data_IF_853885039652
#
_entry.id   IF_853885039652
#
_cell.length_a   1.000
_cell.length_b   1.000
_cell.length_c   1.000
_cell.angle_alpha   90.00
_cell.angle_beta   90.00
_cell.angle_gamma   90.00
#
_symmetry.space_group_name_H-M   'P 1'
#
loop_
_entity.id
_entity.type
_entity.pdbx_description
1 polymer ?
#
# COMPACT_ATOMS: atom_id res chain seq x y z
N UNK A 1 -34.27 -4.09 -6.19
CA UNK A 1 -33.56 -4.31 -4.98
C UNK A 1 -32.53 -5.37 -5.66
N UNK A 2 -31.13 -4.71 -5.72
CA UNK A 2 -30.34 -5.48 -6.37
C UNK A 2 -28.89 -5.76 -5.39
N UNK A 3 -29.16 -6.86 -5.01
CA UNK A 3 -27.74 -7.42 -4.21
C UNK A 3 -26.83 -7.23 -4.88
N UNK A 4 -26.06 -5.84 -3.59
CA UNK A 4 -24.97 -5.85 -4.27
C UNK A 4 -23.68 -6.61 -3.70
N UNK A 5 -23.29 -7.42 -5.30
CA UNK A 5 -21.77 -8.09 -5.13
C UNK A 5 -20.98 -7.80 -3.71
N UNK A 6 -20.73 -7.88 -2.32
CA UNK A 6 -19.68 -7.40 -2.09
C UNK A 6 -18.40 -8.12 -2.23
N UNK A 7 -17.62 -7.66 -3.17
CA UNK A 7 -16.60 -9.02 -3.51
C UNK A 7 -15.94 -8.27 -1.73
N UNK A 8 -15.10 -9.46 -1.62
CA UNK A 8 -14.49 -10.15 -0.28
C UNK A 8 -13.50 -8.73 -0.30
N UNK A 9 -12.92 -8.45 -1.04
CA UNK A 9 -11.67 -7.38 -1.54
C UNK A 9 -11.58 -5.81 -1.61
N UNK A 10 -12.86 -5.26 -0.61
CA UNK A 10 -12.67 -3.94 -0.14
C UNK A 10 -11.14 -3.28 0.53
N UNK A 11 -10.40 -3.77 0.06
CA UNK A 11 -8.95 -3.34 0.59
C UNK A 11 -8.54 -2.34 -0.29
N UNK A 12 -7.57 -1.71 -0.16
CA UNK A 12 -7.23 -0.31 -1.48
C UNK A 12 -6.02 -1.54 -1.57
N UNK A 13 -5.31 -0.27 -2.68
CA UNK A 13 -4.43 -0.78 -2.98
C UNK A 13 -2.73 -0.85 -2.56
N UNK A 14 -2.73 0.03 -1.76
CA UNK A 14 -1.20 0.13 -0.73
C UNK A 14 -1.73 -1.26 0.20
N UNK A 15 -3.09 -1.59 1.20
CA UNK A 15 -3.69 -2.65 1.91
C UNK A 15 -3.68 -4.41 0.89
N UNK A 16 -3.45 -3.94 -0.09
CA UNK A 16 -3.25 -5.21 -1.15
C UNK A 16 -1.62 -5.49 -1.31
N UNK A 17 -1.28 -3.94 -1.13
CA UNK A 17 0.56 -4.09 -1.77
C UNK A 17 1.31 -4.62 -0.34
N UNK A 18 0.97 -3.83 0.84
CA UNK A 18 1.95 -4.43 2.02
C UNK A 18 1.18 -5.76 2.72
N UNK A 19 0.41 -6.80 2.05
CA UNK A 19 0.11 -7.79 2.07
C UNK A 19 -0.99 -7.77 3.41
N UNK A 20 -1.69 -6.94 4.13
CA UNK A 20 -2.34 -6.17 5.45
C UNK A 20 -2.85 -7.40 5.80
N UNK A 21 -3.11 -8.74 5.50
CA UNK A 21 -3.66 -9.94 6.53
C UNK A 21 -2.79 -10.62 6.78
N UNK A 22 -1.39 -10.19 6.23
CA UNK A 22 -0.08 -11.36 6.33
C UNK A 22 0.18 -10.74 7.88
N UNK A 23 -0.05 -11.45 8.81
CA UNK A 23 0.82 -11.20 10.47
C UNK A 23 0.31 -12.51 10.77
N UNK A 24 1.24 -13.64 10.76
CA UNK A 24 1.09 -15.08 11.19
C UNK A 24 1.36 -14.60 13.09
N UNK A 25 2.02 -13.79 13.69
CA UNK A 25 2.19 -14.07 14.89
C UNK A 25 1.31 -12.75 15.29
N UNK A 26 0.33 -12.40 14.61
CA UNK A 26 -0.84 -11.73 15.24
C UNK A 26 -0.40 -10.48 16.29
N UNK A 27 0.50 -9.94 15.65
CA UNK A 27 1.53 -9.05 16.34
C UNK A 27 1.13 -7.47 16.09
N UNK A 28 0.90 -6.64 17.27
CA UNK A 28 0.19 -5.23 16.82
C UNK A 28 1.00 -4.45 16.23
N UNK A 29 2.20 -4.39 16.51
CA UNK A 29 2.87 -3.76 15.86
C UNK A 29 3.63 -3.73 14.20
N UNK A 30 3.24 -4.96 14.23
CA UNK A 30 2.79 -5.04 12.61
C UNK A 30 1.96 -4.39 12.03
N UNK A 31 0.70 -5.11 12.65
CA UNK A 31 -0.53 -4.72 11.77
C UNK A 31 -0.34 -3.07 11.77
N UNK A 32 0.05 -2.53 12.94
CA UNK A 32 -0.04 -1.13 12.68
C UNK A 32 1.23 -0.50 11.77
N UNK A 33 1.93 -1.01 11.54
CA UNK A 33 2.96 -0.79 10.60
C UNK A 33 2.85 -0.63 9.60
N UNK A 34 1.89 -1.89 8.92
CA UNK A 34 1.38 -1.91 7.82
C UNK A 34 0.60 -1.04 6.71
N UNK A 35 -0.47 -1.03 8.78
CA UNK A 35 -1.81 0.16 7.73
C UNK A 35 -0.90 1.57 7.53
N UNK A 36 0.39 2.07 7.99
CA UNK A 36 0.93 3.50 8.15
C UNK A 36 1.60 3.15 6.85
N UNK A 37 2.23 2.06 5.57
CA UNK A 37 2.43 2.13 5.04
C UNK A 37 1.32 2.00 3.88
N UNK A 38 0.32 1.26 3.74
CA UNK A 38 -0.36 1.39 2.98
C UNK A 38 -1.05 1.89 2.55
N UNK A 39 -1.33 2.99 3.74
CA UNK A 39 -1.76 5.04 3.79
C UNK A 39 -0.75 5.99 2.83
N UNK A 40 0.62 5.32 2.96
CA UNK A 40 1.58 6.29 2.39
C UNK A 40 1.72 5.70 0.62
N UNK A 41 1.25 4.29 0.53
CA UNK A 41 1.02 3.83 -0.75
C UNK A 41 -0.19 4.49 -1.49
N UNK A 42 -1.04 4.30 -0.44
CA UNK A 42 -2.72 5.18 -1.30
C UNK A 42 -2.37 6.40 -1.63
N UNK A 43 -1.47 7.41 -1.05
CA UNK A 43 -1.74 8.57 -1.43
C UNK A 43 -0.79 8.90 -2.29
N UNK A 44 0.58 7.93 -2.81
CA UNK A 44 1.02 8.27 -3.98
C UNK A 44 0.43 7.75 -5.42
N UNK A 45 -0.59 6.69 -5.29
CA UNK A 45 -1.65 6.27 -6.33
C UNK A 45 -2.39 7.45 -6.48
N UNK A 46 -3.18 7.91 -5.26
CA UNK A 46 -4.34 9.15 -5.30
C UNK A 46 -3.52 9.97 -6.02
N UNK A 47 -2.05 10.72 -5.95
CA UNK A 47 -1.45 11.62 -7.00
C UNK A 47 -1.71 11.06 -8.04
N UNK A 48 -1.00 9.85 -8.57
CA UNK A 48 -0.60 9.34 -9.69
C UNK A 48 -2.05 9.06 -10.43
N UNK A 49 -3.33 9.16 -10.21
CA UNK A 49 -4.74 9.01 -10.76
C UNK A 49 -5.02 10.58 -10.97
N UNK A 50 -4.52 11.30 -9.60
CA UNK A 50 -5.12 13.09 -9.91
C UNK A 50 -4.27 13.80 -11.16
N UNK A 51 -2.84 13.41 -11.14
CA UNK A 51 -2.37 13.82 -12.54
C UNK A 51 -2.47 13.49 -13.87
N UNK A 52 -3.39 11.83 -13.76
CA UNK A 52 -3.72 10.96 -15.43
C UNK A 52 -5.06 12.12 -15.79
N UNK A 53 -5.77 12.71 -14.70
CA UNK A 53 -7.21 12.68 -14.81
C UNK A 53 -7.08 14.50 -15.22
N UNK A 54 -5.95 15.09 -14.54
CA UNK A 54 -5.52 16.37 -14.99
C UNK A 54 -4.93 16.45 -16.52
N UNK A 55 -4.45 15.42 -16.90
CA UNK A 55 -3.41 15.43 -18.29
C UNK A 55 -1.95 16.33 -17.89
N UNK A 56 -1.50 16.05 -16.63
CA UNK A 56 -0.12 16.32 -16.03
C UNK A 56 0.94 15.25 -15.74
N UNK A 57 0.27 13.85 -15.87
CA UNK A 57 0.86 12.54 -16.11
C UNK A 57 2.33 12.25 -16.94
N UNK A 58 3.71 12.95 -17.09
CA UNK A 58 4.51 12.35 -17.81
C UNK A 58 5.15 11.69 -17.80
N UNK A 59 5.63 10.91 -18.60
CA UNK A 59 6.52 9.45 -18.35
C UNK A 59 7.52 9.50 -16.59
N UNK A 60 8.25 10.41 -17.19
CA UNK A 60 9.32 10.90 -15.66
C UNK A 60 8.15 10.90 -14.54
N UNK A 61 7.09 11.77 -14.64
CA UNK A 61 6.46 11.81 -13.26
C UNK A 61 5.70 10.29 -12.84
N UNK A 62 5.44 9.86 -14.04
CA UNK A 62 5.37 8.09 -13.89
C UNK A 62 5.87 7.28 -13.11
N UNK A 63 6.91 7.36 -13.56
CA UNK A 63 8.13 6.42 -13.27
C UNK A 63 8.55 6.64 -11.72
N UNK A 64 8.90 8.20 -11.58
CA UNK A 64 9.26 8.56 -10.41
C UNK A 64 7.87 7.84 -9.15
N UNK A 65 6.54 8.27 -9.29
CA UNK A 65 5.66 7.96 -8.67
C UNK A 65 5.16 6.09 -8.30
N UNK A 66 5.75 5.46 -9.44
CA UNK A 66 5.87 4.48 -9.03
C UNK A 66 6.90 3.37 -8.68
N UNK A 67 8.68 4.31 -8.78
CA UNK A 67 9.55 3.90 -7.95
C UNK A 67 9.17 3.86 -6.27
N UNK A 68 8.41 5.52 -6.23
CA UNK A 68 8.18 5.81 -4.91
C UNK A 68 6.89 4.73 -3.78
N UNK A 69 6.46 4.17 -4.90
CA UNK A 69 5.54 2.86 -4.30
C UNK A 69 6.76 1.46 -4.17
N UNK A 70 7.47 1.46 -5.09
CA UNK A 70 8.39 0.22 -4.75
C UNK A 70 9.01 0.41 -3.51
N UNK A 71 9.97 1.92 -3.32
CA UNK A 71 10.82 1.92 -2.25
C UNK A 71 10.04 2.06 -0.76
N UNK A 72 8.60 2.76 -1.15
CA UNK A 72 7.51 2.07 0.07
C UNK A 72 7.45 1.04 0.42
N UNK A 73 7.36 -0.06 -0.27
CA UNK A 73 7.13 -1.33 0.09
C UNK A 73 8.26 -2.46 0.23
N UNK A 74 9.69 -1.73 0.05
CA UNK A 74 10.75 -2.48 0.38
C UNK A 74 11.00 -2.23 1.83
N UNK A 75 10.72 -0.59 2.06
CA UNK A 75 11.18 -0.11 3.13
C UNK A 75 9.61 -1.17 4.48
N UNK A 76 8.53 -0.97 4.11
CA UNK A 76 7.81 -2.16 4.62
C UNK A 76 8.54 -3.39 5.33
N UNK A 77 8.70 -3.87 4.12
CA UNK A 77 9.32 -5.19 4.69
C UNK A 77 10.58 -5.50 5.59
N UNK A 78 11.27 -4.65 5.33
CA UNK A 78 12.49 -4.09 6.29
C UNK A 78 12.09 -3.92 7.87
N UNK A 79 11.22 -3.09 7.78
CA UNK A 79 10.42 -2.82 8.98
C UNK A 79 9.68 -3.97 9.66
N UNK A 80 9.17 -4.63 8.87
CA UNK A 80 8.29 -5.47 9.53
C UNK A 80 9.58 -6.75 9.88
N UNK A 81 10.54 -7.66 9.29
CA UNK A 81 11.74 -8.19 9.61
C UNK A 81 12.29 -7.57 10.58
N UNK A 82 12.74 -6.18 11.04
CA UNK A 82 13.01 -5.88 12.41
C UNK A 82 12.07 -5.69 13.58
N UNK A 83 10.87 -5.57 13.05
CA UNK A 83 9.74 -6.00 14.12
C UNK A 83 9.49 -7.27 14.46
N UNK A 84 9.93 -8.21 14.06
CA UNK A 84 9.67 -9.83 14.22
C UNK A 84 10.88 -10.31 14.60
N UNK A 85 12.22 -9.66 14.49
CA UNK A 85 13.33 -10.17 14.62
C UNK A 85 13.65 -10.86 15.79
N UNK A 86 13.35 -12.38 16.15
CA UNK A 86 13.62 -12.91 17.21
C UNK A 86 12.76 -12.88 18.33
N UNK A 87 11.34 -12.69 17.53
CA UNK A 87 10.37 -13.37 18.10
C UNK A 87 9.66 -14.81 17.66
#
# INVERSE_FOLDING_TARGET
MTDQIKFANDKSAGEKLVGIDFNPGNIGNVAECKQRFAQAINQVIAHKDDAFNQGTLTADKEMLLDEAVKRIIDAQMWVVKAITWGL
#
